data_IF_324691404073
#
_entry.id   IF_324691404073
#
_cell.length_a   1.000
_cell.length_b   1.000
_cell.length_c   1.000
_cell.angle_alpha   90.00
_cell.angle_beta   90.00
_cell.angle_gamma   90.00
#
_symmetry.space_group_name_H-M   'P 1'
#
loop_
_entity.id
_entity.type
_entity.pdbx_description
1 polymer ?
#
# COMPACT_ATOMS: atom_id res chain seq x y z
N UNK A 1 18.68 10.07 -25.75
CA UNK A 1 18.35 9.39 -24.49
C UNK A 1 18.36 7.93 -23.42
N UNK A 2 19.45 7.34 -23.12
CA UNK A 2 18.58 5.79 -22.44
C UNK A 2 18.04 6.36 -21.51
N UNK A 3 17.04 5.18 -21.13
CA UNK A 3 15.80 5.20 -20.22
C UNK A 3 17.17 4.97 -18.89
N UNK A 4 16.85 5.66 -17.73
CA UNK A 4 17.82 5.60 -16.77
C UNK A 4 18.01 4.10 -16.49
N UNK A 5 18.96 4.00 -16.09
CA UNK A 5 19.61 2.62 -15.71
C UNK A 5 18.72 2.28 -14.05
N UNK A 6 17.07 1.44 -14.83
CA UNK A 6 16.83 1.24 -13.34
C UNK A 6 17.84 0.57 -12.06
N UNK A 7 18.67 1.14 -11.03
CA UNK A 7 18.90 -0.16 -10.57
C UNK A 7 18.07 -1.78 -10.44
N UNK A 8 19.42 -2.42 -10.35
CA UNK A 8 18.99 -3.67 -10.24
C UNK A 8 17.83 -4.30 -8.82
N UNK A 9 17.62 -3.22 -8.21
CA UNK A 9 16.51 -3.23 -6.78
C UNK A 9 15.63 -1.51 -6.62
N UNK A 10 14.48 -1.91 -7.29
CA UNK A 10 13.97 -0.22 -6.80
C UNK A 10 13.70 -0.25 -5.55
N UNK A 11 13.24 -1.64 -4.59
CA UNK A 11 13.17 -1.03 -2.99
C UNK A 11 14.73 -0.61 -2.68
N UNK A 12 15.78 -0.21 -3.24
CA UNK A 12 16.87 0.54 -2.75
C UNK A 12 16.82 2.51 -3.03
N UNK A 13 15.75 2.66 -3.89
CA UNK A 13 15.23 3.93 -4.84
C UNK A 13 14.69 4.74 -3.67
N UNK A 14 15.38 5.49 -3.27
CA UNK A 14 14.39 6.95 -2.37
C UNK A 14 13.10 7.04 -3.32
N UNK A 15 13.52 7.57 -4.39
CA UNK A 15 11.86 8.28 -5.52
C UNK A 15 11.15 7.07 -5.59
N UNK A 16 11.37 5.81 -5.31
CA UNK A 16 10.84 4.63 -5.75
C UNK A 16 9.51 4.66 -4.28
N UNK A 17 10.34 4.43 -3.29
CA UNK A 17 9.80 4.72 -2.04
C UNK A 17 9.21 5.72 -1.74
N UNK A 18 9.07 6.96 -2.06
CA UNK A 18 9.07 8.33 -1.71
C UNK A 18 7.83 8.05 -2.38
N UNK A 19 7.13 7.64 -3.77
CA UNK A 19 6.00 7.68 -4.54
C UNK A 19 5.03 6.83 -3.76
N UNK A 20 5.29 6.05 -3.25
CA UNK A 20 4.07 5.00 -1.93
C UNK A 20 3.83 5.84 -0.61
N UNK A 21 4.75 6.53 -0.26
CA UNK A 21 4.68 7.50 0.97
C UNK A 21 3.57 8.30 0.42
N UNK A 22 4.06 8.85 -0.11
CA UNK A 22 3.64 10.65 -0.82
C UNK A 22 2.04 10.37 -0.84
N UNK A 23 2.02 8.81 -2.18
CA UNK A 23 0.48 8.41 -2.30
C UNK A 23 -0.17 8.38 -1.05
N UNK A 24 0.29 7.29 -0.16
CA UNK A 24 -0.61 7.22 1.01
C UNK A 24 -1.03 8.14 1.93
N UNK A 25 0.07 9.11 2.33
CA UNK A 25 -0.27 10.32 2.72
C UNK A 25 -1.06 11.49 2.30
N UNK A 26 -1.23 11.37 0.99
CA UNK A 26 -2.10 12.50 0.39
C UNK A 26 -3.27 11.64 0.22
N UNK A 27 -3.44 10.52 -0.22
CA UNK A 27 -5.21 10.05 -0.59
C UNK A 27 -4.95 10.19 0.60
N UNK A 28 -5.03 9.60 2.07
CA UNK A 28 -5.89 9.80 3.52
C UNK A 28 -6.24 10.89 3.83
N UNK A 29 -5.31 11.92 3.45
CA UNK A 29 -5.38 13.51 4.26
C UNK A 29 -6.56 13.75 3.59
N UNK A 30 -6.54 13.78 1.74
CA UNK A 30 -7.55 14.20 0.60
C UNK A 30 -8.55 13.38 0.80
N UNK A 31 -9.18 11.93 1.02
CA UNK A 31 -10.33 11.70 0.81
C UNK A 31 -10.84 10.99 2.01
N UNK A 32 -9.87 10.96 3.05
CA UNK A 32 -10.32 10.34 4.33
C UNK A 32 -10.17 11.39 5.34
N UNK A 33 -9.79 12.16 5.25
CA UNK A 33 -9.82 13.32 6.33
C UNK A 33 -9.16 13.15 7.62
N UNK A 34 -7.85 12.34 7.20
CA UNK A 34 -7.15 11.50 8.19
C UNK A 34 -5.58 11.38 7.60
N UNK A 35 -4.98 12.13 8.87
CA UNK A 35 -3.31 12.20 8.47
C UNK A 35 -3.03 11.39 9.43
N UNK A 36 -1.50 10.90 8.47
CA UNK A 36 -0.73 9.42 8.82
C UNK A 36 0.93 10.11 8.66
N UNK A 37 1.47 9.18 9.80
CA UNK A 37 2.73 9.18 9.59
C UNK A 37 3.36 7.87 9.57
N UNK A 38 4.55 7.81 8.42
CA UNK A 38 5.47 6.70 7.93
C UNK A 38 6.31 6.56 9.55
N UNK A 39 6.29 5.02 9.97
CA UNK A 39 7.72 4.72 10.65
C UNK A 39 8.51 3.87 10.01
N UNK A 40 9.46 3.66 10.80
CA UNK A 40 10.70 3.36 9.97
C UNK A 40 10.45 2.30 9.26
N UNK A 41 10.56 1.74 8.09
CA UNK A 41 10.51 0.55 7.38
C UNK A 41 11.54 -0.78 7.33
N UNK A 42 11.21 -1.72 7.51
CA UNK A 42 11.68 -2.94 7.62
C UNK A 42 11.68 -3.93 6.55
N UNK A 43 12.86 -4.67 6.08
CA UNK A 43 12.87 -5.12 4.76
C UNK A 43 12.23 -6.69 5.16
N UNK A 44 11.18 -7.46 4.93
CA UNK A 44 11.29 -8.90 5.21
C UNK A 44 11.38 -9.63 4.20
N UNK A 45 11.87 -11.16 4.03
CA UNK A 45 12.12 -12.20 3.43
C UNK A 45 10.59 -13.05 3.03
N UNK A 46 9.97 -12.82 3.75
CA UNK A 46 8.52 -13.67 3.46
C UNK A 46 7.72 -12.56 3.69
N UNK A 47 6.45 -12.15 2.79
CA UNK A 47 4.88 -11.83 2.67
C UNK A 47 4.03 -12.36 4.18
N UNK A 48 4.03 -11.53 5.05
CA UNK A 48 3.00 -12.35 6.26
C UNK A 48 2.18 -11.04 6.18
N UNK A 49 0.57 -11.31 6.18
CA UNK A 49 -0.06 -10.30 6.52
C UNK A 49 -0.67 -10.11 7.50
N UNK A 50 -0.69 -8.10 7.74
CA UNK A 50 -0.23 -7.93 9.60
C UNK A 50 -1.42 -7.40 9.43
N UNK A 51 -2.75 -7.86 9.40
CA UNK A 51 -3.93 -7.02 9.82
C UNK A 51 -5.36 -7.34 9.70
N UNK A 52 -6.27 -7.23 9.53
CA UNK A 52 -7.53 -7.92 9.69
C UNK A 52 -7.89 -7.87 8.32
N UNK A 53 -7.72 -6.81 7.39
CA UNK A 53 -8.19 -6.47 5.87
C UNK A 53 -6.89 -6.14 5.18
N UNK A 54 -6.89 -6.53 4.12
CA UNK A 54 -5.68 -5.56 3.00
C UNK A 54 -6.23 -5.60 1.78
N UNK A 55 -5.90 -4.62 1.29
CA UNK A 55 -6.11 -4.36 -0.14
C UNK A 55 -4.28 -4.66 -1.17
N UNK A 56 -5.02 -5.39 -2.21
CA UNK A 56 -3.66 -5.90 -3.07
C UNK A 56 -3.69 -5.64 -4.17
N UNK A 57 -2.66 -4.91 -5.20
CA UNK A 57 -2.55 -4.44 -6.17
C UNK A 57 -1.01 -5.37 -6.83
N UNK A 58 -1.26 -6.20 -7.82
CA UNK A 58 -0.31 -6.17 -8.72
C UNK A 58 0.16 -5.67 -9.49
N UNK A 59 1.61 -5.28 -9.60
CA UNK A 59 2.03 -3.98 -10.03
C UNK A 59 2.86 -4.75 -11.42
N UNK A 60 2.52 -4.15 -12.74
CA UNK A 60 3.77 -4.69 -13.85
C UNK A 60 4.54 -3.31 -14.40
N UNK A 61 5.26 -3.22 -14.76
CA UNK A 61 6.17 -2.46 -15.62
C UNK A 61 7.35 -2.66 -16.37
N UNK A 62 6.88 -3.16 -17.66
CA UNK A 62 7.40 -3.84 -18.17
C UNK A 62 8.10 -5.23 -18.07
N UNK A 63 9.44 -5.36 -17.42
CA UNK A 63 10.02 -7.16 -16.94
C UNK A 63 9.84 -7.04 -15.61
N UNK A 64 9.57 -5.60 -15.17
CA UNK A 64 9.32 -5.75 -13.45
C UNK A 64 7.65 -6.31 -12.79
N UNK A 65 8.02 -6.99 -12.18
CA UNK A 65 6.80 -7.29 -11.49
C UNK A 65 6.59 -6.88 -10.21
N UNK A 66 5.37 -7.04 -9.17
CA UNK A 66 5.82 -6.73 -8.06
C UNK A 66 4.16 -6.49 -7.08
N UNK A 67 4.07 -6.55 -6.10
CA UNK A 67 2.94 -6.46 -5.34
C UNK A 67 2.75 -5.58 -4.46
N UNK A 68 1.76 -4.38 -4.52
CA UNK A 68 1.37 -3.23 -3.66
C UNK A 68 0.42 -4.12 -2.60
N UNK A 69 0.90 -4.29 -1.07
CA UNK A 69 -0.18 -4.68 -0.56
C UNK A 69 -0.85 -3.48 0.90
N UNK A 70 -2.02 -3.01 1.03
CA UNK A 70 -2.32 -2.47 2.38
C UNK A 70 -3.00 -2.92 3.55
N UNK A 71 -2.32 -3.57 4.74
CA UNK A 71 -3.06 -4.33 5.20
C UNK A 71 -3.46 -3.17 7.00
N UNK A 72 -4.45 -3.59 7.03
CA UNK A 72 -5.56 -2.57 8.08
C UNK A 72 -5.12 -3.70 9.38
N UNK A 73 -5.14 -3.25 10.83
CA UNK A 73 -5.60 -3.06 11.68
C UNK A 73 -7.04 -2.89 12.01
N UNK A 74 -8.01 -3.28 13.03
CA UNK A 74 -9.56 -3.17 12.79
C UNK A 74 -9.30 -1.77 13.37
N UNK A 75 -8.94 -1.53 14.49
CA UNK A 75 -8.81 0.15 15.00
C UNK A 75 -8.20 1.01 13.90
N UNK A 76 -7.27 0.53 12.78
CA UNK A 76 -7.05 1.75 11.21
C UNK A 76 -8.07 1.79 10.82
N UNK A 77 -8.35 0.78 10.51
CA UNK A 77 -9.68 0.99 9.13
C UNK A 77 -10.57 1.91 9.53
N UNK A 78 -11.35 1.21 10.86
CA UNK A 78 -12.40 1.63 11.78
C UNK A 78 -12.24 3.64 12.02
N UNK A 79 -11.27 3.89 12.61
CA UNK A 79 -10.69 5.19 12.94
C UNK A 79 -11.15 5.99 11.19
N UNK A 80 -10.32 5.55 10.14
CA UNK A 80 -9.99 6.56 8.65
C UNK A 80 -11.47 6.03 8.48
N UNK A 81 -12.48 5.39 8.47
CA UNK A 81 -13.98 5.38 8.00
C UNK A 81 -14.64 6.32 8.54
N UNK A 82 -14.57 6.56 10.40
CA UNK A 82 -14.91 7.19 11.04
C UNK A 82 -14.48 8.62 10.38
N UNK A 83 -13.55 9.20 10.26
CA UNK A 83 -12.90 10.38 9.96
C UNK A 83 -13.56 10.79 8.10
N UNK A 84 -13.53 9.64 7.61
CA UNK A 84 -14.36 9.68 6.30
C UNK A 84 -15.69 9.82 5.93
N UNK A 85 -16.39 8.72 6.66
CA UNK A 85 -17.67 9.19 6.58
C UNK A 85 -18.67 9.25 7.73
N UNK A 86 -18.09 10.01 8.89
CA UNK A 86 -19.02 10.07 10.12
C UNK A 86 -19.53 9.60 10.72
N UNK A 87 -19.33 8.37 10.53
CA UNK A 87 -19.83 7.17 11.54
C UNK A 87 -18.74 6.01 11.61
N UNK A 88 -19.54 5.36 13.14
CA UNK A 88 -18.72 4.44 13.66
C UNK A 88 -18.81 3.20 13.34
N UNK A 89 -17.95 2.54 12.56
CA UNK A 89 -17.71 0.84 12.09
C UNK A 89 -17.43 0.26 13.46
N UNK A 90 -17.74 -0.84 13.80
CA UNK A 90 -17.79 -1.80 14.45
C UNK A 90 -17.42 -3.32 14.61
N UNK A 91 -17.87 -3.60 13.02
CA UNK A 91 -17.60 -4.78 12.02
C UNK A 91 -17.46 -4.61 10.90
N UNK A 92 -16.85 -5.97 10.32
CA UNK A 92 -16.14 -5.93 8.77
C UNK A 92 -17.15 -6.10 7.94
N UNK A 93 -18.00 -4.97 7.38
CA UNK A 93 -19.05 -5.26 6.19
C UNK A 93 -18.36 -5.05 5.14
N UNK A 94 -19.12 -5.08 4.22
CA UNK A 94 -19.26 -5.02 2.59
C UNK A 94 -18.57 -3.57 2.37
N UNK A 95 -19.36 -2.44 3.63
CA UNK A 95 -19.18 -1.29 2.61
C UNK A 95 -17.65 -0.79 3.78
N UNK A 96 -16.92 -1.61 4.93
CA UNK A 96 -15.65 -1.33 5.05
C UNK A 96 -14.37 -2.46 3.82
N UNK A 97 -14.96 -3.11 3.15
CA UNK A 97 -13.90 -3.60 2.36
C UNK A 97 -13.86 -3.24 1.16
N UNK A 98 -15.40 -2.59 0.72
CA UNK A 98 -15.26 -1.75 -0.15
C UNK A 98 -14.39 -0.65 -0.27
N UNK A 99 -14.47 0.01 0.34
CA UNK A 99 -13.59 1.26 1.35
C UNK A 99 -12.07 0.94 1.21
N UNK A 100 -11.93 0.07 1.82
CA UNK A 100 -10.33 -0.44 1.65
C UNK A 100 -9.84 -0.83 0.28
N UNK A 101 -10.80 -1.40 -0.82
CA UNK A 101 -10.48 -1.75 -2.28
C UNK A 101 -10.45 0.09 -3.00
N UNK A 102 -11.18 0.76 -2.71
CA UNK A 102 -11.13 1.95 -3.24
C UNK A 102 -9.76 3.06 -2.70
N UNK A 103 -9.75 2.95 -1.18
CA UNK A 103 -7.97 3.42 -1.24
C UNK A 103 -7.14 3.01 -1.72
N UNK A 104 -7.53 1.61 -1.80
CA UNK A 104 -5.89 0.86 -2.53
C UNK A 104 -5.84 1.44 -3.45
N UNK A 105 -6.70 1.46 -4.48
CA UNK A 105 -6.88 2.00 -5.99
C UNK A 105 -6.53 3.24 -6.16
N UNK A 106 -7.07 4.06 -5.10
CA UNK A 106 -6.39 5.49 -5.21
C UNK A 106 -5.25 5.41 -4.99
N UNK A 107 -4.50 4.99 -3.74
CA UNK A 107 -2.91 4.93 -3.29
C UNK A 107 -2.53 4.81 -4.70
N UNK A 108 -2.42 3.37 -4.84
CA UNK A 108 -1.99 3.12 -6.35
C UNK A 108 -1.93 3.78 -7.54
N UNK A 109 -3.06 4.52 -7.44
CA UNK A 109 -3.04 5.55 -8.74
C UNK A 109 -2.28 6.49 -8.64
N UNK A 110 -2.16 7.28 -7.57
CA UNK A 110 -1.15 8.57 -7.02
C UNK A 110 0.13 8.09 -6.80
N UNK A 111 0.71 6.71 -6.56
CA UNK A 111 1.66 6.12 -7.04
C UNK A 111 2.61 6.00 -8.33
N UNK A 112 1.36 5.50 -9.39
CA UNK A 112 1.84 5.32 -10.25
C UNK A 112 2.04 6.46 -10.95
N UNK A 113 1.40 7.15 -11.61
CA UNK A 113 1.50 9.02 -11.77
C UNK A 113 2.88 9.42 -11.76
N UNK A 114 3.35 9.62 -10.56
CA UNK A 114 4.19 9.21 -9.70
C UNK A 114 5.71 9.12 -10.02
N UNK A 115 5.54 7.56 -10.21
CA UNK A 115 6.82 6.36 -10.72
C UNK A 115 6.73 6.55 -11.93
N UNK A 116 5.19 7.05 -13.14
CA UNK A 116 5.77 6.85 -14.20
C UNK A 116 6.10 8.14 -14.96
N UNK A 117 5.88 9.39 -13.94
CA UNK A 117 6.83 10.58 -14.32
C UNK A 117 8.64 10.34 -13.93
N UNK A 118 8.68 9.48 -13.09
CA UNK A 118 10.35 9.03 -13.10
C UNK A 118 10.62 8.10 -14.19
N UNK A 119 10.11 7.13 -15.17
CA UNK A 119 10.35 6.96 -16.09
C UNK A 119 9.58 5.63 -16.08
N UNK A 120 9.44 4.97 -14.99
CA UNK A 120 8.65 3.50 -15.15
C UNK A 120 7.56 3.69 -15.00
N UNK A 121 7.16 2.26 -15.97
CA UNK A 121 5.79 2.27 -16.90
C UNK A 121 4.86 1.52 -16.25
N UNK A 122 4.39 1.67 -15.36
CA UNK A 122 3.39 0.74 -14.45
C UNK A 122 1.76 1.07 -15.07
N UNK A 123 1.23 -0.01 -15.46
CA UNK A 123 0.19 -0.45 -16.11
C UNK A 123 -0.92 -0.16 -14.76
N UNK A 124 -2.24 -0.12 -15.43
CA UNK A 124 -3.63 0.15 -14.38
C UNK A 124 -3.50 -1.52 -13.92
N UNK A 125 -4.27 -1.42 -12.53
CA UNK A 125 -4.43 -2.97 -12.12
C UNK A 125 -5.70 -2.66 -11.03
N UNK A 126 -6.41 -3.38 -11.05
CA UNK A 126 -7.71 -3.36 -9.98
C UNK A 126 -7.12 -3.79 -8.48
N UNK A 127 -7.54 -3.42 -7.69
CA UNK A 127 -7.04 -4.19 -6.79
C UNK A 127 -8.04 -5.60 -5.79
N UNK A 128 -7.49 -6.36 -5.34
CA UNK A 128 -8.20 -7.61 -4.69
C UNK A 128 -7.89 -7.32 -3.01
N UNK A 129 -9.36 -7.22 -2.81
CA UNK A 129 -9.45 -7.18 -1.00
C UNK A 129 -10.07 -8.55 -0.21
N UNK A 130 -9.03 -8.73 0.65
CA UNK A 130 -8.59 -10.09 1.23
C UNK A 130 -8.98 -9.76 2.97
N UNK A 131 -9.74 -10.42 3.76
CA UNK A 131 -10.13 -10.29 4.96
C UNK A 131 -9.24 -11.56 5.36
N UNK A 132 -8.98 -11.49 6.64
CA UNK A 132 -8.57 -12.42 7.69
C UNK A 132 -6.91 -12.38 7.36
N UNK A 133 -6.70 -13.49 8.02
CA UNK A 133 -4.60 -13.67 7.94
C UNK A 133 -4.31 -14.81 6.40
N UNK A 134 -3.94 -14.16 5.74
CA UNK A 134 -3.23 -14.95 4.95
C UNK A 134 -1.72 -14.69 4.22
N UNK A 135 -1.27 -15.37 4.22
CA UNK A 135 0.58 -15.71 3.65
C UNK A 135 0.47 -15.92 1.61
N UNK A 136 1.09 -15.59 1.02
CA UNK A 136 1.79 -15.17 -0.11
C UNK A 136 2.86 -16.56 -0.07
N UNK A 137 2.67 -18.05 -0.29
CA UNK A 137 3.33 -18.40 -0.20
C UNK A 137 3.89 -18.97 -2.12
N UNK A 138 5.52 -19.19 -2.05
CA UNK A 138 6.11 -19.36 -3.29
C UNK A 138 6.20 -18.66 -4.79
N UNK A 139 5.24 -17.72 -5.17
CA UNK A 139 5.40 -16.75 -5.76
C UNK A 139 6.00 -15.82 -5.34
N UNK A 140 5.89 -15.43 -4.57
CA UNK A 140 6.94 -13.96 -4.31
C UNK A 140 8.63 -14.60 -4.44
N UNK A 141 9.27 -14.44 -4.92
CA UNK A 141 10.94 -14.74 -4.83
C UNK A 141 11.28 -13.19 -4.32
N UNK A 142 10.77 -12.36 -4.17
CA UNK A 142 11.20 -10.97 -3.94
C UNK A 142 11.43 -10.48 -2.54
N UNK A 143 12.24 -9.82 -2.21
CA UNK A 143 12.24 -8.78 -1.18
C UNK A 143 10.93 -8.35 -0.44
N UNK A 144 10.36 -8.00 0.76
CA UNK A 144 9.24 -7.47 0.80
C UNK A 144 9.56 -5.91 1.79
N UNK A 145 9.45 -4.33 1.26
CA UNK A 145 9.77 -3.44 2.32
C UNK A 145 8.32 -3.53 3.10
N UNK A 146 8.20 -2.79 4.08
CA UNK A 146 7.09 -3.20 5.18
C UNK A 146 7.30 -1.65 5.47
N UNK A 147 6.57 -0.27 5.45
CA UNK A 147 6.41 0.89 6.20
C UNK A 147 5.03 0.54 6.68
N UNK A 148 5.58 0.50 8.58
CA UNK A 148 4.18 0.24 8.92
C UNK A 148 3.91 2.27 9.16
N UNK A 149 2.62 2.46 8.85
CA UNK A 149 1.79 3.93 9.83
C UNK A 149 0.65 3.91 10.25
N UNK A 150 1.32 5.11 11.65
CA UNK A 150 0.39 5.48 12.46
C UNK A 150 -0.51 6.37 12.08
N UNK A 151 -1.96 6.14 12.38
CA UNK A 151 -3.17 6.90 12.33
C UNK A 151 -2.78 8.31 13.22
N UNK A 152 -2.55 9.68 12.94
CA UNK A 152 -2.03 10.45 14.21
C UNK A 152 -3.15 10.88 15.11
N UNK A 153 -3.20 11.23 15.89
CA UNK A 153 -3.63 11.25 17.23
C UNK A 153 -4.40 9.97 18.12
N UNK A 154 -4.00 8.84 17.51
CA UNK A 154 -4.02 7.69 18.05
C UNK A 154 -3.60 6.66 17.98
N UNK A 155 -2.76 5.04 18.56
CA UNK A 155 -1.77 4.21 18.33
C UNK A 155 -2.34 3.32 17.61
N UNK A 156 -3.48 3.81 16.78
CA UNK A 156 -3.72 2.38 15.52
C UNK A 156 -2.60 2.89 13.94
N UNK A 157 -2.26 1.46 14.05
CA UNK A 157 -1.61 1.14 12.72
C UNK A 157 -1.40 0.42 11.58
N UNK A 158 -1.44 0.99 10.88
CA UNK A 158 -1.96 -0.01 9.42
C UNK A 158 -0.68 -0.32 8.50
N UNK A 159 -0.18 -1.10 7.74
CA UNK A 159 1.22 -1.63 6.94
C UNK A 159 1.43 -1.41 5.60
N UNK A 160 2.04 -0.45 5.00
CA UNK A 160 2.35 -0.76 3.28
C UNK A 160 2.95 -1.99 3.34
N UNK A 161 3.11 -2.86 2.18
CA UNK A 161 4.60 -3.84 1.94
C UNK A 161 4.17 -3.85 0.50
N UNK A 162 5.68 -3.38 -0.07
CA UNK A 162 5.86 -3.35 -1.36
C UNK A 162 6.96 -4.36 -1.75
N UNK A 163 6.36 -5.48 -2.46
CA UNK A 163 7.53 -6.34 -3.07
C UNK A 163 7.58 -6.20 -4.45
N UNK A 164 9.15 -6.46 -4.71
CA UNK A 164 9.49 -6.39 -6.05
C UNK A 164 10.40 -8.04 -6.29
N UNK A 165 9.55 -8.60 -7.29
CA UNK A 165 11.00 -9.60 -8.01
C UNK A 165 11.30 -9.05 -9.20
N UNK A 166 13.13 -9.74 -8.68
CA UNK A 166 13.56 -9.25 -9.65
C UNK A 166 14.08 -10.10 -10.44
#
# INVERSE_FOLDING_TARGET
MGAPKIQTNPLLDKNFLNAFVDGVVKTLSVMAATDVKPQAPKIETQFQAKGEVAGMVGMVAGDMKGTLTISYTKDAIFQILENMLGEKYVEMSNEVTDAVGELTNQIYGSAKTTLNQLGYKFEMAIPTVIQGQFQISKFHTGTTLVIPFRVLGTDATFFVEVTVQT
#
